data_IF_024064463896
#
_entry.id   IF_024064463896
#
_cell.length_a   1.000
_cell.length_b   1.000
_cell.length_c   1.000
_cell.angle_alpha   90.00
_cell.angle_beta   90.00
_cell.angle_gamma   90.00
#
_symmetry.space_group_name_H-M   'P 1'
#
loop_
_entity.id
_entity.type
_entity.pdbx_description
1 polymer ?
#
# COMPACT_ATOMS: atom_id res chain seq x y z
N UNK A 1 1.83 -17.27 2.61
CA UNK A 1 1.53 -15.66 3.08
C UNK A 1 1.38 -14.81 4.23
N UNK A 2 0.87 -15.76 5.23
CA UNK A 2 0.74 -14.77 6.05
C UNK A 2 2.09 -14.68 7.21
N UNK A 3 2.82 -15.15 7.28
CA UNK A 3 4.66 -15.90 7.52
C UNK A 3 5.26 -14.65 6.60
N UNK A 4 5.42 -14.63 5.71
CA UNK A 4 5.55 -13.75 4.78
C UNK A 4 5.99 -12.13 5.03
N UNK A 5 4.34 -11.77 5.19
CA UNK A 5 3.71 -10.87 5.53
C UNK A 5 4.13 -10.31 6.61
N UNK A 6 4.34 -11.10 8.52
CA UNK A 6 4.62 -10.93 9.30
C UNK A 6 6.22 -10.57 9.31
N UNK A 7 6.78 -11.50 8.83
CA UNK A 7 8.23 -11.05 8.08
C UNK A 7 8.84 -9.93 7.39
N UNK A 8 8.10 -9.37 6.86
CA UNK A 8 7.97 -8.24 6.02
C UNK A 8 7.80 -6.75 6.46
N UNK A 9 6.81 -7.22 7.39
CA UNK A 9 5.92 -5.94 8.54
C UNK A 9 7.10 -5.91 9.44
N UNK A 10 7.92 -7.12 10.10
CA UNK A 10 8.65 -6.83 10.77
C UNK A 10 10.32 -6.28 10.89
N UNK A 11 10.51 -6.80 9.42
CA UNK A 11 11.48 -6.10 8.89
C UNK A 11 11.89 -4.87 9.12
N UNK A 12 10.26 -3.73 8.09
CA UNK A 12 10.34 -2.21 8.34
C UNK A 12 10.07 -1.31 9.76
N UNK A 13 9.70 -2.44 11.02
CA UNK A 13 9.73 -2.39 12.47
C UNK A 13 11.03 -2.47 12.74
N UNK A 14 11.85 -3.46 12.78
CA UNK A 14 13.10 -3.47 12.67
C UNK A 14 14.40 -2.37 12.60
N UNK A 15 14.09 -2.21 11.28
CA UNK A 15 14.64 -0.68 10.60
C UNK A 15 14.62 0.31 11.49
N UNK A 16 13.06 0.45 11.87
CA UNK A 16 12.64 1.99 12.95
C UNK A 16 13.71 1.57 14.63
N UNK A 17 13.34 0.25 14.72
CA UNK A 17 14.16 0.18 16.41
C UNK A 17 15.98 0.38 15.75
N UNK A 18 16.13 -0.20 14.99
CA UNK A 18 17.66 -0.12 15.04
C UNK A 18 18.07 1.39 14.50
N UNK A 19 17.21 2.38 14.12
CA UNK A 19 17.37 3.62 14.16
C UNK A 19 18.07 4.23 15.50
N UNK A 20 16.73 3.57 16.27
CA UNK A 20 16.62 4.61 17.69
C UNK A 20 18.21 3.79 18.36
N UNK A 21 18.42 2.51 18.51
CA UNK A 21 19.31 1.88 19.16
C UNK A 21 20.45 2.58 18.81
N UNK A 22 21.14 2.75 17.22
CA UNK A 22 22.26 3.40 17.01
C UNK A 22 22.08 4.64 17.20
N UNK A 23 21.51 5.44 17.30
CA UNK A 23 21.37 6.98 17.77
C UNK A 23 21.50 6.82 19.44
N UNK A 24 20.73 6.01 20.01
CA UNK A 24 21.16 5.97 21.52
C UNK A 24 22.61 5.70 22.10
N UNK A 25 23.12 4.65 21.38
CA UNK A 25 24.23 4.46 22.13
C UNK A 25 25.08 5.67 21.43
N UNK A 26 24.79 6.22 20.32
CA UNK A 26 25.92 7.52 19.88
C UNK A 26 26.04 8.60 20.56
N UNK A 27 24.63 9.06 21.13
CA UNK A 27 24.27 9.98 22.11
C UNK A 27 24.66 9.45 23.29
N UNK A 28 25.30 8.46 23.87
CA UNK A 28 25.20 7.87 25.20
C UNK A 28 24.50 7.84 26.23
N UNK A 29 23.04 7.28 25.84
CA UNK A 29 22.11 6.53 26.01
C UNK A 29 22.47 4.88 25.64
N UNK A 30 22.66 4.32 27.18
CA UNK A 30 22.63 2.81 27.41
C UNK A 30 21.16 2.08 27.01
N UNK A 31 21.26 1.03 26.02
CA UNK A 31 20.23 0.75 25.42
C UNK A 31 20.41 -1.13 26.51
N UNK A 32 18.81 -1.45 27.44
CA UNK A 32 18.91 -2.18 28.14
C UNK A 32 18.98 -3.50 27.27
N UNK A 33 17.51 -3.32 26.76
CA UNK A 33 17.14 -4.64 26.06
C UNK A 33 17.06 -4.24 24.26
N UNK A 34 17.01 -4.96 23.55
CA UNK A 34 16.55 -4.81 21.54
C UNK A 34 15.98 -6.29 21.21
N UNK A 35 15.04 -6.08 20.99
CA UNK A 35 13.78 -7.11 20.97
C UNK A 35 13.24 -7.09 19.51
N UNK A 36 13.46 -8.01 18.92
CA UNK A 36 13.07 -8.29 17.48
C UNK A 36 12.17 -9.34 17.63
N UNK A 37 10.53 -8.91 17.33
CA UNK A 37 9.42 -9.46 18.12
C UNK A 37 8.86 -8.97 19.42
N UNK A 38 7.91 -9.38 19.66
CA UNK A 38 6.89 -8.80 20.98
C UNK A 38 6.68 -10.19 21.72
N UNK A 39 6.93 -10.44 23.16
CA UNK A 39 6.03 -11.12 24.17
C UNK A 39 7.21 -12.31 24.73
N UNK A 40 7.00 -13.38 25.50
CA UNK A 40 7.98 -13.88 25.66
C UNK A 40 9.18 -14.52 24.90
N UNK A 41 10.15 -14.19 25.80
CA UNK A 41 12.01 -14.63 24.77
C UNK A 41 11.64 -15.98 24.43
N UNK A 42 12.02 -16.59 23.26
CA UNK A 42 12.43 -17.87 22.49
C UNK A 42 14.06 -17.95 23.19
N UNK A 43 14.58 -16.59 22.54
CA UNK A 43 16.44 -16.63 22.00
C UNK A 43 17.02 -15.21 22.90
N UNK A 44 18.18 -15.49 23.03
CA UNK A 44 18.95 -14.17 23.20
C UNK A 44 20.33 -14.37 23.59
N UNK A 45 21.20 -13.21 23.45
CA UNK A 45 22.28 -13.21 24.48
C UNK A 45 22.82 -11.56 24.73
N UNK A 46 23.57 -11.55 25.17
CA UNK A 46 24.25 -10.31 26.08
C UNK A 46 25.03 -9.96 25.05
N UNK A 47 25.12 -8.49 24.77
CA UNK A 47 26.63 -8.02 23.99
C UNK A 47 26.79 -6.55 24.16
N UNK A 48 27.76 -6.17 24.41
CA UNK A 48 27.94 -4.59 24.28
C UNK A 48 27.15 -3.68 25.97
N UNK A 49 26.74 -4.49 27.07
CA UNK A 49 25.74 -4.07 27.88
C UNK A 49 24.42 -4.10 27.35
N UNK A 50 23.72 -4.94 26.47
CA UNK A 50 22.11 -5.25 25.83
C UNK A 50 22.49 -6.27 25.49
N UNK A 51 21.04 -6.56 26.04
CA UNK A 51 20.49 -8.01 25.85
C UNK A 51 19.43 -7.78 24.50
N UNK A 52 20.59 -8.81 23.34
CA UNK A 52 19.59 -8.72 22.28
C UNK A 52 19.02 -10.28 22.15
N UNK A 53 17.38 -9.72 21.94
CA UNK A 53 16.29 -10.92 22.08
C UNK A 53 15.33 -11.14 21.32
N UNK A 54 15.13 -12.73 21.15
CA UNK A 54 14.63 -12.84 19.93
C UNK A 54 12.67 -13.40 20.90
N UNK A 55 11.51 -12.55 20.41
CA UNK A 55 10.84 -12.93 21.19
C UNK A 55 9.35 -13.56 20.32
N UNK A 56 8.54 -14.43 20.75
CA UNK A 56 7.23 -14.94 20.45
C UNK A 56 6.80 -14.83 19.10
N UNK A 57 6.22 -13.50 19.27
CA UNK A 57 5.56 -13.02 18.23
C UNK A 57 6.48 -12.15 17.26
N UNK A 58 6.79 -12.30 15.77
CA UNK A 58 7.60 -12.17 14.59
C UNK A 58 7.19 -10.73 14.30
N UNK A 59 5.94 -9.79 15.40
CA UNK A 59 5.72 -8.76 14.83
C UNK A 59 6.37 -7.06 14.83
N UNK A 60 7.07 -6.84 14.71
CA UNK A 60 7.91 -5.39 15.07
C UNK A 60 8.83 -6.02 15.99
N UNK A 61 9.43 -5.22 16.85
CA UNK A 61 10.79 -4.88 17.97
C UNK A 61 10.47 -3.95 19.06
N UNK A 62 11.24 -3.91 19.94
CA UNK A 62 11.72 -2.99 20.70
C UNK A 62 12.61 -2.42 21.26
N UNK A 63 12.79 -1.13 21.50
CA UNK A 63 14.67 -0.58 21.87
C UNK A 63 14.41 -0.45 23.28
N UNK A 64 14.53 -0.76 24.18
CA UNK A 64 14.51 -0.23 25.73
C UNK A 64 15.45 0.33 26.47
N UNK A 65 15.54 1.48 26.22
CA UNK A 65 16.40 2.53 26.74
C UNK A 65 16.52 2.65 28.21
N UNK A 66 17.85 2.62 29.10
CA UNK A 66 17.62 2.89 30.20
C UNK A 66 17.16 4.27 30.99
N UNK A 67 16.30 4.10 31.70
CA UNK A 67 15.45 5.02 32.67
C UNK A 67 14.14 4.65 32.76
N UNK A 68 13.58 3.95 32.35
CA UNK A 68 12.26 3.42 32.28
C UNK A 68 11.70 3.05 33.56
N UNK A 69 12.75 2.16 34.28
CA UNK A 69 12.24 1.66 35.40
C UNK A 69 12.40 2.83 36.62
N UNK A 70 13.30 4.21 36.62
CA UNK A 70 13.21 4.94 37.31
C UNK A 70 11.78 6.20 36.68
N UNK A 71 11.75 6.18 35.65
CA UNK A 71 10.32 6.98 34.89
C UNK A 71 9.16 5.84 35.90
N UNK A 72 9.15 5.17 35.87
CA UNK A 72 8.04 4.22 37.08
C UNK A 72 7.70 4.58 38.38
N UNK A 73 9.38 4.42 38.63
CA UNK A 73 9.19 4.61 40.22
C UNK A 73 9.50 6.11 40.32
N UNK A 74 9.22 7.12 39.67
CA UNK A 74 8.98 8.81 39.84
C UNK A 74 7.19 8.98 39.90
N UNK A 75 6.73 8.29 39.01
CA UNK A 75 5.50 8.44 39.34
C UNK A 75 4.67 7.55 40.21
N UNK A 76 5.22 6.66 40.92
CA UNK A 76 4.32 5.78 41.83
C UNK A 76 4.85 6.45 43.09
N UNK A 77 5.84 6.96 43.10
CA UNK A 77 6.20 7.74 44.05
C UNK A 77 5.97 9.75 44.62
N UNK A 78 5.14 9.76 43.10
CA UNK A 78 4.70 11.64 43.21
C UNK A 78 5.71 12.54 42.33
N UNK A 79 6.78 11.85 42.60
CA UNK A 79 8.25 12.31 42.48
C UNK A 79 7.88 14.09 41.40
N UNK A 80 8.49 15.16 41.75
CA UNK A 80 8.37 16.34 40.88
C UNK A 80 8.67 16.45 40.14
N UNK A 81 10.52 15.86 39.33
CA UNK A 81 11.07 15.52 38.75
C UNK A 81 11.74 14.00 38.62
N UNK A 82 12.42 13.63 37.01
CA UNK A 82 12.67 12.52 36.66
C UNK A 82 14.28 12.50 37.30
N UNK A 83 14.51 11.43 38.12
CA UNK A 83 15.62 11.54 38.28
C UNK A 83 16.92 11.15 36.91
N UNK A 84 17.81 12.39 36.76
CA UNK A 84 19.01 12.15 36.08
C UNK A 84 20.28 11.37 36.28
N UNK A 85 20.21 10.01 35.61
CA UNK A 85 20.88 9.25 36.00
C UNK A 85 21.84 9.33 34.68
N UNK A 86 23.59 9.02 34.87
CA UNK A 86 24.27 9.11 34.00
C UNK A 86 23.79 7.92 32.81
N UNK A 87 23.65 7.85 31.53
CA UNK A 87 23.27 6.46 30.59
C UNK A 87 22.08 6.64 30.01
N UNK A 88 21.13 7.24 30.95
CA UNK A 88 19.63 7.12 31.17
C UNK A 88 18.85 8.04 30.15
N UNK A 89 17.85 7.94 29.23
CA UNK A 89 17.18 8.59 27.84
C UNK A 89 16.94 9.67 29.20
N UNK A 90 15.95 9.54 30.37
CA UNK A 90 15.43 10.98 30.78
C UNK A 90 16.91 11.72 31.12
N UNK A 91 17.96 11.52 31.91
CA UNK A 91 18.92 11.90 31.86
C UNK A 91 19.81 12.71 30.63
N UNK A 92 19.26 12.39 29.65
CA UNK A 92 19.77 12.96 28.36
C UNK A 92 19.56 14.52 28.31
N UNK A 93 20.07 15.07 27.60
CA UNK A 93 19.91 16.27 27.05
C UNK A 93 18.57 16.83 26.23
N UNK A 94 17.53 17.34 26.22
CA UNK A 94 16.75 17.33 25.05
C UNK A 94 16.92 17.23 24.03
N UNK A 95 17.83 17.82 23.22
CA UNK A 95 18.48 18.05 21.64
C UNK A 95 18.88 16.06 21.53
N UNK A 96 20.07 15.65 22.56
CA UNK A 96 19.84 14.52 21.87
C UNK A 96 18.62 13.03 22.20
N UNK A 97 17.66 13.61 23.32
CA UNK A 97 16.44 12.85 22.82
C UNK A 97 15.84 13.17 21.63
N UNK A 98 15.75 14.35 20.73
CA UNK A 98 15.23 14.88 19.58
C UNK A 98 15.90 13.78 18.63
N UNK A 99 17.56 13.68 18.83
CA UNK A 99 18.39 12.92 18.03
C UNK A 99 17.75 11.72 17.69
N UNK A 100 17.47 10.71 18.54
CA UNK A 100 16.99 9.66 19.36
C UNK A 100 15.53 9.22 18.71
N UNK A 101 14.92 10.13 18.79
CA UNK A 101 13.55 9.94 18.75
C UNK A 101 13.31 10.20 16.97
N UNK A 102 14.28 11.00 16.61
CA UNK A 102 14.18 11.59 14.98
C UNK A 102 14.87 10.48 14.37
N UNK A 103 15.84 9.35 14.84
CA UNK A 103 16.40 8.60 14.26
C UNK A 103 15.62 7.23 14.23
N UNK A 104 14.59 6.69 14.53
CA UNK A 104 13.62 5.76 14.03
C UNK A 104 12.97 6.17 12.70
N UNK A 105 12.56 6.92 12.16
CA UNK A 105 12.21 7.55 11.32
C UNK A 105 12.88 7.69 10.13
N UNK A 106 13.87 7.87 10.32
CA UNK A 106 14.97 8.51 9.73
C UNK A 106 15.88 7.37 8.66
N UNK A 107 15.75 6.49 9.45
CA UNK A 107 15.98 4.49 9.37
C UNK A 107 14.85 4.17 8.39
N UNK A 108 13.93 4.22 8.40
CA UNK A 108 13.14 3.99 7.51
C UNK A 108 12.80 4.87 6.18
N UNK A 109 13.49 6.09 5.79
CA UNK A 109 13.31 6.85 5.00
C UNK A 109 14.81 6.18 4.28
N UNK A 110 15.54 6.17 4.79
CA UNK A 110 17.10 5.20 4.38
C UNK A 110 16.92 4.06 3.77
N UNK A 111 16.19 3.25 4.65
CA UNK A 111 15.87 1.57 4.00
C UNK A 111 15.10 1.93 2.72
N UNK A 112 13.67 2.74 2.94
CA UNK A 112 12.48 2.72 1.32
C UNK A 112 13.60 3.31 0.47
N UNK A 113 15.16 4.70 0.38
CA UNK A 113 15.52 5.05 -0.31
C UNK A 113 17.03 3.91 -0.90
N UNK A 114 17.40 3.14 -0.22
CA UNK A 114 18.21 1.87 -0.57
C UNK A 114 17.71 0.59 -1.10
N UNK A 115 16.50 0.73 -0.97
CA UNK A 115 15.41 -0.21 -1.83
C UNK A 115 15.03 0.03 -2.94
N UNK A 116 14.70 1.12 -3.18
CA UNK A 116 14.36 1.62 -4.63
C UNK A 116 15.32 1.76 -5.58
N UNK A 117 16.79 2.08 -5.02
CA UNK A 117 17.81 2.47 -5.43
C UNK A 117 18.34 0.64 -5.94
N UNK A 118 18.02 -0.17 -4.86
CA UNK A 118 18.45 -1.47 -5.18
C UNK A 118 17.39 -1.98 -6.29
N UNK A 119 16.30 -1.91 -6.31
CA UNK A 119 15.03 -2.56 -7.41
C UNK A 119 15.46 -1.04 -8.89
N UNK A 120 16.06 -0.07 -9.10
CA UNK A 120 16.34 0.55 -10.32
C UNK A 120 17.42 -0.40 -10.82
N UNK A 121 18.85 -0.70 -10.10
CA UNK A 121 19.78 -1.58 -10.85
C UNK A 121 19.27 -2.90 -10.92
N UNK A 122 18.20 -3.33 -10.89
CA UNK A 122 17.81 -5.25 -11.03
C UNK A 122 16.75 -4.89 -12.53
N UNK A 123 15.67 -3.65 -12.51
CA UNK A 123 14.76 -3.14 -13.79
C UNK A 123 13.58 -4.45 -13.04
N UNK A 124 12.37 -4.16 -13.26
CA UNK A 124 11.40 -5.45 -13.56
C UNK A 124 10.32 -5.58 -14.66
N UNK A 125 9.48 -6.42 -14.24
CA UNK A 125 8.25 -6.60 -14.94
C UNK A 125 6.85 -6.82 -14.32
N UNK A 126 5.84 -6.10 -15.22
CA UNK A 126 4.67 -6.33 -14.01
C UNK A 126 4.14 -6.11 -15.01
N UNK A 127 3.18 -6.82 -14.99
CA UNK A 127 1.78 -7.03 -15.94
C UNK A 127 0.55 -5.62 -15.87
N UNK A 128 0.74 -4.92 -17.00
CA UNK A 128 -0.82 -3.62 -16.86
C UNK A 128 -1.18 -4.08 -18.32
N UNK A 129 -1.84 -2.70 -18.39
CA UNK A 129 -3.26 -3.09 -19.29
C UNK A 129 -3.13 -1.86 -20.22
N UNK A 130 -2.87 -0.97 -21.78
CA UNK A 130 -2.61 -0.17 -22.64
C UNK A 130 -3.54 0.91 -22.03
N UNK A 131 -2.81 2.07 -22.12
CA UNK A 131 -3.66 3.33 -21.62
C UNK A 131 -4.67 3.63 -22.49
N UNK A 132 -5.52 2.55 -23.00
CA UNK A 132 -6.97 3.03 -23.37
C UNK A 132 -7.84 3.08 -22.56
N UNK A 133 -9.15 3.15 -22.33
CA UNK A 133 -10.03 3.28 -21.65
C UNK A 133 -11.50 3.01 -22.00
N UNK A 134 -12.55 1.91 -20.81
CA UNK A 134 -13.66 1.77 -21.30
C UNK A 134 -14.11 2.44 -19.96
N UNK A 135 -15.43 3.03 -20.19
CA UNK A 135 -16.27 3.67 -19.73
C UNK A 135 -16.75 2.65 -18.76
N UNK A 136 -16.89 3.11 -17.17
CA UNK A 136 -17.95 2.33 -16.48
C UNK A 136 -19.35 2.52 -16.52
N UNK A 137 -20.03 3.76 -17.02
CA UNK A 137 -21.48 3.31 -17.22
C UNK A 137 -22.07 3.04 -18.43
N UNK A 138 -21.22 2.35 -18.91
CA UNK A 138 -21.85 1.68 -20.05
C UNK A 138 -22.17 0.22 -19.57
N UNK A 139 -21.51 -0.25 -18.64
CA UNK A 139 -21.63 -1.58 -18.52
C UNK A 139 -22.40 -1.78 -17.21
N UNK A 140 -22.73 -2.76 -16.74
CA UNK A 140 -23.48 -3.62 -15.35
C UNK A 140 -22.06 -4.30 -15.04
N UNK A 141 -21.65 -4.47 -13.67
CA UNK A 141 -20.84 -4.58 -12.99
C UNK A 141 -20.98 -5.26 -11.84
N UNK A 142 -22.09 -5.11 -11.15
CA UNK A 142 -23.09 -5.39 -10.39
C UNK A 142 -22.62 -4.76 -9.01
N UNK A 143 -21.79 -3.62 -9.29
CA UNK A 143 -21.33 -2.44 -8.39
C UNK A 143 -22.11 -1.61 -8.76
N UNK A 144 -22.16 -0.29 -7.58
CA UNK A 144 -22.69 0.47 -6.89
C UNK A 144 -22.59 1.34 -8.56
N UNK A 145 -23.27 1.31 -9.63
CA UNK A 145 -23.34 1.99 -11.07
C UNK A 145 -24.25 3.68 -10.31
N UNK A 146 -23.59 4.45 -10.97
CA UNK A 146 -24.19 5.94 -11.39
C UNK A 146 -24.14 5.87 -12.49
N UNK A 147 -25.21 6.91 -12.83
CA UNK A 147 -25.97 7.35 -14.26
C UNK A 147 -24.71 8.01 -15.20
N UNK A 148 -23.58 8.87 -14.42
CA UNK A 148 -23.11 9.43 -15.15
C UNK A 148 -21.71 9.74 -14.26
N UNK A 149 -20.40 9.16 -14.32
CA UNK A 149 -18.86 9.48 -13.98
C UNK A 149 -18.26 10.36 -14.44
N UNK A 150 -17.47 11.53 -14.08
CA UNK A 150 -16.44 12.22 -14.32
C UNK A 150 -16.18 11.86 -15.89
N UNK A 151 -15.99 11.12 -15.74
CA UNK A 151 -15.80 10.72 -17.97
C UNK A 151 -16.86 10.89 -18.37
N UNK A 152 -17.72 10.69 -18.45
CA UNK A 152 -18.84 10.70 -19.02
C UNK A 152 -19.32 12.60 -19.40
N UNK A 153 -19.20 13.05 -18.14
CA UNK A 153 -19.54 14.39 -17.85
C UNK A 153 -18.42 14.81 -19.05
N UNK A 154 -17.18 14.52 -19.01
CA UNK A 154 -16.06 15.30 -19.52
C UNK A 154 -15.86 14.60 -21.08
N UNK A 155 -16.99 14.05 -21.45
CA UNK A 155 -17.03 13.43 -23.14
C UNK A 155 -16.00 12.59 -23.40
N UNK A 156 -15.58 11.48 -22.12
CA UNK A 156 -14.39 10.49 -22.70
C UNK A 156 -15.54 9.87 -23.40
N UNK A 157 -14.86 8.96 -23.99
CA UNK A 157 -15.80 7.63 -24.31
C UNK A 157 -14.81 6.24 -24.58
N UNK A 158 -15.59 5.47 -24.23
CA UNK A 158 -15.00 3.94 -24.90
C UNK A 158 -13.98 3.88 -25.98
N UNK A 159 -13.10 3.26 -25.32
CA UNK A 159 -11.63 2.83 -27.11
C UNK A 159 -10.38 4.44 -26.67
N UNK A 160 -11.27 5.14 -26.12
CA UNK A 160 -10.60 6.33 -26.21
C UNK A 160 -8.32 5.82 -25.30
N UNK A 161 -7.90 6.57 -25.92
CA UNK A 161 -6.00 6.52 -25.73
C UNK A 161 -6.08 7.88 -24.68
N UNK A 162 -5.57 7.63 -23.77
CA UNK A 162 -4.93 8.19 -22.68
C UNK A 162 -3.96 8.95 -22.79
N UNK A 163 -3.03 9.89 -23.67
CA UNK A 163 -1.44 9.87 -23.93
C UNK A 163 -0.85 11.00 -23.06
N UNK A 164 -1.95 11.85 -22.36
CA UNK A 164 -0.62 12.80 -21.13
C UNK A 164 -2.40 12.93 -19.92
N UNK A 165 -1.72 13.09 -18.91
CA UNK A 165 -1.91 14.16 -18.38
C UNK A 165 -1.25 14.85 -17.37
N UNK A 166 -1.66 16.18 -17.12
CA UNK A 166 -1.69 17.64 -16.91
C UNK A 166 0.52 17.29 -17.52
N UNK A 167 0.47 17.55 -18.74
CA UNK A 167 1.53 17.50 -19.81
C UNK A 167 2.57 16.09 -19.08
N UNK A 168 2.22 15.49 -18.41
CA UNK A 168 3.02 14.13 -18.27
C UNK A 168 2.74 13.19 -19.12
N UNK A 169 3.36 11.94 -19.65
CA UNK A 169 2.76 11.08 -20.49
C UNK A 169 2.26 10.38 -19.87
N UNK A 170 1.34 9.52 -20.38
CA UNK A 170 0.82 8.41 -19.50
C UNK A 170 1.01 6.53 -20.40
N UNK A 171 1.94 6.19 -19.71
CA UNK A 171 2.42 5.05 -21.07
C UNK A 171 1.21 3.83 -20.70
N UNK A 172 0.70 3.67 -19.97
CA UNK A 172 0.18 2.44 -19.53
C UNK A 172 -1.62 2.83 -18.38
N UNK A 173 -2.40 2.14 -18.27
CA UNK A 173 -3.86 2.16 -17.46
C UNK A 173 -3.31 2.64 -15.95
N UNK A 174 -1.97 1.90 -15.74
CA UNK A 174 -1.58 2.49 -14.06
C UNK A 174 -1.07 3.31 -13.61
N UNK A 175 -0.49 4.32 -14.69
CA UNK A 175 0.19 5.47 -14.40
C UNK A 175 -1.24 6.28 -14.57
N UNK A 176 -2.44 6.19 -15.48
CA UNK A 176 -3.61 6.90 -15.38
C UNK A 176 -4.40 6.86 -14.40
N UNK A 177 -3.97 5.68 -13.40
CA UNK A 177 -4.61 5.36 -12.46
C UNK A 177 -4.41 6.06 -11.10
N UNK A 178 -2.62 5.80 -10.96
CA UNK A 178 -2.39 6.91 -9.98
C UNK A 178 -2.64 8.56 -10.29
N UNK A 179 -2.78 9.00 -11.26
CA UNK A 179 -2.88 10.05 -11.77
C UNK A 179 -4.13 10.60 -10.73
N UNK A 180 -5.06 9.69 -11.58
CA UNK A 180 -6.18 9.95 -10.98
C UNK A 180 -6.80 9.83 -9.78
N UNK A 181 -6.46 8.90 -9.03
CA UNK A 181 -6.22 8.59 -7.30
C UNK A 181 -5.65 9.44 -6.80
N UNK A 182 -4.55 10.24 -7.15
CA UNK A 182 -4.17 11.27 -6.53
C UNK A 182 -4.71 12.85 -6.70
N UNK A 183 -5.81 12.60 -7.30
CA UNK A 183 -6.33 14.02 -7.60
C UNK A 183 -7.55 14.47 -7.48
N UNK A 184 -8.31 13.31 -6.59
CA UNK A 184 -9.43 13.70 -6.61
C UNK A 184 -9.77 14.91 -5.78
N UNK A 185 -11.19 15.54 -6.38
CA UNK A 185 -11.76 16.78 -6.23
C UNK A 185 -11.04 18.09 -6.77
N UNK A 186 -9.36 17.41 -7.69
CA UNK A 186 -9.09 18.89 -8.37
C UNK A 186 -8.97 18.53 -9.99
N UNK A 187 -9.01 19.64 -10.49
CA UNK A 187 -8.92 19.15 -12.18
C UNK A 187 -7.54 18.12 -12.55
N UNK A 188 -7.71 17.94 -13.88
CA UNK A 188 -6.72 17.16 -14.64
C UNK A 188 -7.26 17.53 -15.81
N UNK A 189 -5.96 17.57 -16.80
CA UNK A 189 -5.87 18.17 -18.06
C UNK A 189 -5.57 16.79 -18.36
N UNK A 190 -6.44 16.25 -19.47
CA UNK A 190 -6.23 14.85 -20.30
C UNK A 190 -6.07 15.45 -21.85
N UNK A 191 -4.91 14.77 -22.30
CA UNK A 191 -5.09 14.60 -23.91
C UNK A 191 -4.73 13.37 -24.38
N UNK A 192 -5.87 13.20 -25.02
CA UNK A 192 -6.60 11.55 -25.64
C UNK A 192 -6.62 11.78 -27.18
N UNK A 193 -5.72 10.64 -27.17
CA UNK A 193 -6.18 10.39 -29.05
C UNK A 193 -7.51 9.20 -29.43
N UNK A 194 -8.78 9.80 -29.77
CA UNK A 194 -9.73 9.13 -30.68
C UNK A 194 -9.62 8.98 -32.51
N UNK A 195 -9.83 7.70 -32.84
CA UNK A 195 -9.38 7.85 -33.85
C UNK A 195 -8.46 8.63 -34.75
N UNK A 196 -6.98 8.60 -34.41
CA UNK A 196 -6.20 9.20 -34.80
C UNK A 196 -5.94 10.55 -34.56
N UNK A 197 -6.90 11.14 -33.93
CA UNK A 197 -7.12 12.60 -33.69
C UNK A 197 -7.06 13.03 -32.36
N UNK A 198 -6.20 14.00 -32.16
CA UNK A 198 -5.69 14.44 -30.79
C UNK A 198 -7.07 15.19 -29.94
N UNK A 199 -7.57 15.25 -28.67
CA UNK A 199 -8.45 16.29 -27.98
C UNK A 199 -8.03 16.59 -26.55
N UNK A 200 -8.13 17.64 -26.44
CA UNK A 200 -7.89 17.99 -24.41
C UNK A 200 -9.39 17.74 -24.04
N UNK A 201 -9.39 17.44 -22.78
CA UNK A 201 -10.60 17.10 -21.71
C UNK A 201 -9.61 17.34 -20.78
N UNK A 202 -10.42 18.13 -19.39
CA UNK A 202 -10.78 18.23 -18.12
C UNK A 202 -11.47 17.59 -17.31
N UNK A 203 -11.13 16.77 -16.67
CA UNK A 203 -12.14 15.65 -15.97
C UNK A 203 -11.35 15.82 -13.84
N UNK A 204 -12.57 16.51 -13.56
CA UNK A 204 -12.54 16.18 -12.26
C UNK A 204 -12.66 15.34 -11.38
N UNK A 205 -11.71 14.43 -11.28
CA UNK A 205 -11.93 13.15 -10.37
C UNK A 205 -13.25 13.64 -9.08
N UNK A 206 -14.27 12.54 -8.89
CA UNK A 206 -14.84 12.68 -7.50
C UNK A 206 -14.22 11.76 -6.33
N UNK A 207 -14.23 12.05 -5.45
CA UNK A 207 -13.71 11.69 -4.05
C UNK A 207 -14.20 10.43 -3.90
N UNK A 208 -13.68 9.08 -4.11
CA UNK A 208 -14.38 7.78 -3.63
C UNK A 208 -13.99 7.83 -2.30
N UNK A 209 -15.33 7.61 -1.30
CA UNK A 209 -15.49 7.58 0.21
C UNK A 209 -15.20 6.24 0.59
N UNK A 210 -14.69 5.34 -0.58
CA UNK A 210 -14.16 4.02 0.19
C UNK A 210 -12.68 3.93 0.28
N UNK A 211 -12.13 3.86 -0.70
CA UNK A 211 -10.86 4.29 -1.15
C UNK A 211 -10.16 5.42 -0.91
N UNK A 212 -10.59 6.29 -0.55
CA UNK A 212 -9.99 8.38 -0.51
C UNK A 212 -9.27 8.79 -1.63
N UNK A 213 -9.27 7.79 -2.34
CA UNK A 213 -8.85 8.45 -4.17
C UNK A 213 -9.65 8.80 -4.90
N UNK A 214 -8.99 9.36 -6.18
CA UNK A 214 -9.64 10.08 -7.40
C UNK A 214 -10.60 9.11 -7.90
N UNK A 215 -11.40 9.36 -8.78
CA UNK A 215 -12.20 8.95 -9.26
C UNK A 215 -13.27 8.98 -10.40
N UNK A 216 -13.09 8.92 -11.61
CA UNK A 216 -13.49 9.01 -12.87
C UNK A 216 -14.56 8.31 -14.00
N UNK A 217 -14.56 6.73 -13.17
CA UNK A 217 -15.71 5.84 -13.77
C UNK A 217 -14.78 5.62 -15.08
N UNK A 218 -13.52 5.50 -15.38
CA UNK A 218 -13.17 4.02 -16.14
C UNK A 218 -12.25 2.85 -15.91
N UNK A 219 -12.38 2.22 -16.85
CA UNK A 219 -11.56 0.62 -16.53
C UNK A 219 -10.84 0.72 -17.58
N UNK A 220 -9.73 -0.11 -17.73
CA UNK A 220 -8.61 -0.74 -18.84
C UNK A 220 -9.18 -1.10 -19.72
N UNK A 221 -8.52 -1.05 -20.73
CA UNK A 221 -8.60 -1.63 -21.90
C UNK A 221 -8.41 -3.20 -22.10
N UNK A 222 -9.17 -4.46 -22.17
CA UNK A 222 -8.28 -5.54 -22.71
C UNK A 222 -9.10 -6.09 -23.61
N UNK A 223 -7.92 -6.52 -24.60
CA UNK A 223 -8.28 -7.39 -25.70
C UNK A 223 -9.01 -8.79 -25.32
N UNK A 224 -10.09 -8.80 -25.99
CA UNK A 224 -10.92 -10.76 -25.14
C UNK A 224 -10.37 -11.69 -25.54
N UNK A 225 -8.69 -11.59 -25.85
CA UNK A 225 -8.07 -12.75 -25.31
C UNK A 225 -7.57 -13.41 -24.27
N UNK A 226 -8.05 -14.94 -23.94
CA UNK A 226 -7.87 -15.50 -23.00
C UNK A 226 -5.84 -15.80 -22.44
N UNK A 227 -5.97 -15.20 -21.34
CA UNK A 227 -4.29 -15.31 -21.02
C UNK A 227 -3.97 -16.47 -19.86
N UNK A 228 -5.21 -16.16 -18.93
CA UNK A 228 -4.98 -17.36 -18.19
C UNK A 228 -5.99 -18.39 -17.63
N UNK A 229 -6.39 -19.64 -17.66
CA UNK A 229 -7.22 -20.73 -17.04
C UNK A 229 -7.00 -21.44 -15.97
N UNK A 230 -8.12 -21.19 -14.71
CA UNK A 230 -7.56 -21.57 -13.48
C UNK A 230 -8.15 -23.54 -13.43
N UNK A 231 -7.05 -24.01 -13.18
CA UNK A 231 -7.40 -25.60 -13.18
C UNK A 231 -8.49 -25.66 -12.26
N UNK A 232 -9.31 -26.94 -13.01
CA UNK A 232 -10.88 -27.11 -12.39
C UNK A 232 -12.37 -25.93 -12.81
N UNK A 233 -11.70 -25.18 -13.50
CA UNK A 233 -13.07 -23.98 -13.47
C UNK A 233 -13.56 -24.30 -14.54
N UNK A 234 -14.99 -23.97 -14.23
CA UNK A 234 -16.09 -23.71 -15.84
C UNK A 234 -15.53 -23.78 -17.07
N UNK A 235 -14.13 -22.42 -16.93
CA UNK A 235 -13.70 -22.24 -18.38
C UNK A 235 -12.83 -23.47 -18.57
N UNK A 236 -12.07 -23.95 -17.71
CA UNK A 236 -11.47 -25.75 -18.65
C UNK A 236 -12.30 -26.29 -18.52
N UNK A 237 -12.86 -26.81 -17.82
CA UNK A 237 -14.39 -27.87 -17.99
C UNK A 237 -14.97 -27.96 -19.68
N UNK A 238 -14.98 -26.85 -19.78
CA UNK A 238 -15.89 -26.31 -21.58
C UNK A 238 -14.48 -26.51 -22.67
N UNK A 239 -13.43 -26.65 -22.05
CA UNK A 239 -12.22 -26.63 -22.95
C UNK A 239 -12.03 -24.74 -23.54
N UNK A 240 -12.05 -24.16 -22.53
CA UNK A 240 -11.18 -22.61 -23.22
C UNK A 240 -9.78 -22.77 -22.80
N UNK A 241 -9.21 -22.34 -23.64
CA UNK A 241 -7.56 -22.67 -23.28
C UNK A 241 -7.25 -21.05 -23.91
N UNK A 242 -5.86 -20.80 -23.16
CA UNK A 242 -4.79 -19.76 -23.27
C UNK A 242 -4.74 -19.49 -24.70
N UNK A 243 -5.01 -18.13 -25.02
CA UNK A 243 -4.60 -17.56 -26.71
C UNK A 243 -6.13 -17.53 -26.76
N UNK A 244 -7.27 -18.39 -26.82
CA UNK A 244 -8.45 -18.09 -27.26
C UNK A 244 -9.15 -16.92 -27.23
N UNK A 245 -9.48 -16.42 -28.51
CA UNK A 245 -9.98 -14.49 -28.32
C UNK A 245 -12.10 -15.13 -28.33
N UNK A 246 -12.47 -14.16 -27.43
CA UNK A 246 -13.69 -14.67 -26.86
C UNK A 246 -14.90 -13.69 -28.14
N UNK A 247 -15.13 -13.98 -29.09
CA UNK A 247 -16.04 -13.46 -30.31
C UNK A 247 -17.43 -13.18 -29.43
N UNK A 248 -18.18 -13.95 -29.30
CA UNK A 248 -19.93 -13.63 -28.46
C UNK A 248 -19.70 -14.11 -27.32
N UNK A 249 -20.64 -13.85 -26.65
CA UNK A 249 -21.72 -14.45 -25.55
C UNK A 249 -23.06 -14.37 -25.62
N UNK A 250 -23.53 -15.61 -25.50
CA UNK A 250 -25.17 -15.61 -26.06
C UNK A 250 -25.80 -14.76 -27.08
N UNK A 251 -24.62 -14.68 -28.42
CA UNK A 251 -24.68 -14.11 -29.29
C UNK A 251 -24.73 -12.73 -29.27
N UNK A 252 -24.53 -12.14 -28.10
CA UNK A 252 -23.99 -10.98 -28.18
C UNK A 252 -22.20 -10.60 -28.55
N UNK A 253 -21.81 -9.75 -29.34
CA UNK A 253 -20.64 -9.47 -29.73
C UNK A 253 -19.66 -8.75 -28.73
N UNK A 254 -18.26 -9.28 -28.53
CA UNK A 254 -17.30 -8.89 -27.40
C UNK A 254 -16.44 -7.90 -27.66
N UNK A 255 -16.26 -6.60 -27.41
CA UNK A 255 -15.28 -6.36 -28.21
C UNK A 255 -13.91 -5.87 -27.31
N UNK A 256 -14.17 -6.35 -25.83
CA UNK A 256 -12.84 -5.75 -25.14
C UNK A 256 -13.16 -6.83 -23.36
N UNK A 257 -12.47 -7.03 -22.73
CA UNK A 257 -12.68 -8.06 -21.44
C UNK A 257 -13.94 -7.62 -20.18
N UNK A 258 -13.77 -6.20 -20.57
CA UNK A 258 -14.42 -5.54 -19.24
C UNK A 258 -16.38 -5.91 -19.89
N UNK A 259 -16.53 -5.86 -21.23
CA UNK A 259 -17.48 -6.27 -21.86
C UNK A 259 -18.38 -7.65 -22.01
N UNK A 260 -17.08 -8.39 -22.11
CA UNK A 260 -17.18 -10.08 -21.88
C UNK A 260 -17.41 -10.24 -20.32
N UNK A 261 -17.00 -9.81 -19.09
CA UNK A 261 -17.47 -9.83 -17.78
C UNK A 261 -18.83 -9.08 -17.50
N UNK A 262 -18.98 -8.03 -17.95
CA UNK A 262 -20.88 -7.71 -17.68
C UNK A 262 -21.71 -8.74 -18.59
N UNK A 263 -21.30 -9.06 -19.76
CA UNK A 263 -22.30 -10.09 -20.49
C UNK A 263 -22.81 -11.43 -19.49
N UNK A 264 -21.00 -12.22 -19.13
CA UNK A 264 -21.49 -12.92 -18.03
C UNK A 264 -22.17 -12.62 -16.58
N UNK A 265 -21.96 -11.74 -16.02
CA UNK A 265 -23.15 -11.28 -14.97
C UNK A 265 -24.57 -11.13 -15.15
N UNK A 266 -24.33 -10.70 -16.44
CA UNK A 266 -25.88 -10.71 -16.87
C UNK A 266 -26.70 -12.18 -16.90
N UNK A 267 -25.70 -12.67 -17.51
CA UNK A 267 -26.26 -14.05 -18.00
C UNK A 267 -26.90 -15.03 -16.94
N UNK A 268 -28.19 -14.87 -16.55
CA UNK A 268 -28.40 -15.73 -15.66
C UNK A 268 -29.15 -17.48 -15.83
N UNK A 269 -28.59 -18.05 -16.95
CA UNK A 269 -28.97 -19.10 -17.14
C UNK A 269 -27.76 -20.07 -16.96
N UNK A 270 -28.06 -21.05 -16.03
CA UNK A 270 -27.08 -22.00 -15.90
C UNK A 270 -26.21 -22.50 -17.27
N UNK A 271 -26.64 -22.45 -18.28
CA UNK A 271 -25.80 -22.73 -19.33
C UNK A 271 -25.64 -21.52 -19.90
N UNK A 272 -24.05 -20.81 -20.63
CA UNK A 272 -24.47 -19.73 -21.55
C UNK A 272 -23.15 -20.33 -22.70
N UNK A 273 -23.82 -19.84 -23.97
CA UNK A 273 -23.23 -20.00 -25.21
C UNK A 273 -22.03 -18.56 -25.46
N UNK A 274 -21.02 -19.26 -25.39
CA UNK A 274 -19.50 -18.65 -25.82
C UNK A 274 -19.03 -19.14 -27.05
N UNK A 275 -18.89 -18.27 -27.61
CA UNK A 275 -18.03 -18.24 -29.01
C UNK A 275 -16.58 -18.36 -29.00
N UNK A 276 -16.11 -18.58 -29.22
CA UNK A 276 -14.53 -18.57 -29.03
C UNK A 276 -13.65 -18.87 -30.42
N UNK A 277 -12.80 -17.45 -30.68
CA UNK A 277 -11.82 -17.93 -32.48
C UNK A 277 -10.46 -18.84 -31.60
N UNK A 278 -10.60 -19.86 -31.85
CA UNK A 278 -8.89 -20.41 -31.91
C UNK A 278 -7.79 -20.68 -33.04
N UNK A 279 -6.85 -20.08 -33.80
CA UNK A 279 -6.39 -20.55 -34.91
C UNK A 279 -6.77 -20.31 -36.13
N UNK A 280 -7.53 -19.35 -35.91
CA UNK A 280 -8.70 -18.62 -37.00
C UNK A 280 -9.73 -19.35 -37.12
N UNK A 281 -10.58 -20.50 -36.12
CA UNK A 281 -11.81 -21.44 -36.65
C UNK A 281 -12.41 -20.29 -35.45
N UNK A 282 -13.63 -20.75 -35.26
CA UNK A 282 -14.57 -20.30 -34.60
C UNK A 282 -15.41 -21.39 -33.92
N UNK A 283 -15.21 -21.44 -32.67
CA UNK A 283 -16.02 -22.65 -32.16
C UNK A 283 -16.72 -22.16 -31.12
N UNK A 284 -18.03 -22.75 -30.72
CA UNK A 284 -18.58 -22.48 -29.86
C UNK A 284 -18.79 -23.80 -28.20
N UNK A 285 -18.60 -23.23 -27.37
CA UNK A 285 -18.76 -23.67 -26.04
C UNK A 285 -19.74 -23.84 -25.28
N UNK A 286 -20.58 -24.69 -24.83
CA UNK A 286 -21.61 -24.73 -24.07
C UNK A 286 -21.00 -24.14 -22.42
N UNK A 287 -21.35 -23.32 -21.63
CA UNK A 287 -20.25 -23.61 -20.47
C UNK A 287 -21.60 -23.04 -19.13
N UNK A 288 -21.13 -24.16 -18.29
CA UNK A 288 -22.27 -23.67 -16.96
C UNK A 288 -21.00 -22.95 -15.82
N UNK A 289 -21.97 -21.09 -15.88
CA UNK A 289 -21.19 -20.35 -14.97
C UNK A 289 -21.65 -20.88 -13.31
N UNK A 290 -20.24 -20.99 -12.80
CA UNK A 290 -20.22 -20.66 -10.97
C UNK A 290 -20.73 -19.04 -10.84
N UNK A 291 -21.28 -18.85 -9.34
CA UNK A 291 -21.76 -17.66 -9.04
C UNK A 291 -20.62 -17.60 -7.61
N UNK A 292 -20.12 -16.59 -7.37
CA UNK A 292 -19.15 -16.51 -6.14
C UNK A 292 -20.23 -15.48 -5.11
N UNK A 293 -19.75 -15.90 -3.70
CA UNK A 293 -20.80 -15.42 -2.65
C UNK A 293 -21.01 -13.70 -3.00
N UNK A 294 -20.73 -12.80 -3.55
CA UNK A 294 -21.01 -11.95 -4.34
C UNK A 294 -21.97 -11.48 -4.98
N UNK A 295 -22.30 -12.60 -5.61
CA UNK A 295 -22.95 -12.56 -6.59
C UNK A 295 -22.37 -12.79 -8.55
N UNK A 296 -21.32 -12.30 -8.11
CA UNK A 296 -20.42 -12.51 -9.29
C UNK A 296 -20.23 -13.71 -10.26
N UNK A 297 -20.36 -13.70 -11.43
CA UNK A 297 -19.44 -15.16 -12.32
C UNK A 297 -18.20 -15.13 -12.04
N UNK A 298 -18.09 -17.11 -11.70
CA UNK A 298 -17.05 -17.14 -11.84
C UNK A 298 -16.38 -17.96 -12.98
N UNK A 299 -16.01 -17.75 -13.97
CA UNK A 299 -15.62 -18.53 -15.14
C UNK A 299 -14.51 -19.09 -15.02
N UNK A 300 -13.66 -18.48 -13.97
CA UNK A 300 -11.94 -19.15 -13.97
C UNK A 300 -10.83 -18.66 -14.87
N UNK A 301 -11.16 -17.72 -15.28
CA UNK A 301 -10.18 -17.39 -16.48
C UNK A 301 -9.84 -15.68 -16.20
N UNK A 302 -9.08 -15.77 -16.96
CA UNK A 302 -8.19 -13.90 -17.19
C UNK A 302 -8.12 -13.55 -18.16
N UNK A 303 -8.03 -12.29 -18.79
CA UNK A 303 -8.06 -12.01 -20.18
C UNK A 303 -6.06 -11.72 -20.04
N UNK A 304 -5.52 -11.77 -21.36
CA UNK A 304 -4.40 -11.36 -21.72
C UNK A 304 -3.81 -9.53 -21.11
N UNK A 305 -2.77 -9.48 -20.49
CA UNK A 305 -2.53 -8.56 -19.82
C UNK A 305 -1.11 -8.15 -20.78
N UNK A 306 -1.07 -6.91 -20.99
CA UNK A 306 0.40 -6.23 -21.23
C UNK A 306 1.66 -6.66 -20.55
N UNK A 307 2.73 -6.29 -20.78
CA UNK A 307 3.68 -6.00 -19.80
C UNK A 307 4.24 -4.89 -19.88
N UNK A 308 3.99 -4.56 -18.40
CA UNK A 308 5.39 -3.26 -18.62
C UNK A 308 6.94 -3.60 -18.20
N UNK A 309 7.77 -2.87 -18.63
CA UNK A 309 9.21 -3.10 -17.98
C UNK A 309 9.56 -1.93 -17.60
N UNK A 310 10.32 -2.12 -16.76
CA UNK A 310 11.20 -1.17 -16.22
C UNK A 310 12.43 -1.46 -16.21
N UNK A 311 12.99 -1.03 -17.19
CA UNK A 311 14.70 -1.11 -17.49
C UNK A 311 15.28 -0.73 -16.28
N UNK A 312 16.46 -1.85 -15.78
CA UNK A 312 17.41 -1.59 -15.21
C UNK A 312 18.13 0.31 -15.47
N UNK A 313 18.32 0.59 -14.61
CA UNK A 313 19.21 1.89 -14.82
C UNK A 313 20.36 2.13 -15.46
N UNK A 314 21.38 2.64 -16.20
CA UNK A 314 21.94 2.38 -17.08
C UNK A 314 23.67 2.64 -16.19
N UNK A 315 23.51 2.49 -15.18
CA UNK A 315 24.82 3.18 -14.20
C UNK A 315 24.29 3.33 -12.64
N UNK A 316 25.11 2.90 -11.84
CA UNK A 316 24.56 3.90 -10.40
C UNK A 316 24.49 4.50 -10.13
N UNK A 317 24.77 6.40 -10.88
CA UNK A 317 24.28 7.34 -10.61
C UNK A 317 22.83 7.56 -11.06
N UNK A 318 22.51 6.79 -12.01
CA UNK A 318 21.07 6.86 -12.47
C UNK A 318 20.19 6.04 -11.58
N UNK A 319 20.74 5.02 -10.94
CA UNK A 319 19.80 4.41 -9.89
C UNK A 319 19.83 5.09 -8.61
N UNK A 320 20.76 5.51 -8.09
CA UNK A 320 20.45 6.79 -7.12
C UNK A 320 19.62 8.06 -7.64
N UNK A 321 19.60 8.41 -8.43
CA UNK A 321 18.91 9.42 -9.35
C UNK A 321 17.14 8.90 -8.83
N UNK A 322 16.95 7.50 -9.66
CA UNK A 322 15.51 6.85 -9.82
C UNK A 322 15.01 6.87 -8.29
N UNK A 323 16.16 6.52 -7.58
CA UNK A 323 15.54 5.87 -6.02
C UNK A 323 15.31 7.32 -5.22
N UNK A 324 15.89 8.12 -5.49
CA UNK A 324 15.72 9.65 -4.85
C UNK A 324 14.40 10.25 -5.54
N UNK A 325 14.16 9.82 -6.67
CA UNK A 325 12.95 10.37 -7.46
C UNK A 325 11.82 9.36 -6.98
N UNK A 326 11.45 8.10 -6.87
CA UNK A 326 10.47 7.22 -6.58
C UNK A 326 10.45 7.21 -4.72
N UNK A 327 11.37 7.54 -4.41
CA UNK A 327 11.63 7.77 -2.59
C UNK A 327 10.61 9.25 -2.18
N UNK A 328 10.97 10.01 -3.55
CA UNK A 328 9.90 11.45 -3.15
C UNK A 328 8.69 11.48 -3.56
N UNK A 329 8.57 10.60 -4.52
CA UNK A 329 7.01 10.39 -5.30
C UNK A 329 6.50 9.60 -3.83
N UNK A 330 7.03 9.07 -3.34
CA UNK A 330 5.95 7.97 -2.51
C UNK A 330 5.34 8.93 -1.43
N UNK A 331 6.33 9.42 -1.29
CA UNK A 331 6.53 10.76 0.33
C UNK A 331 5.16 11.47 -0.11
N UNK A 332 5.26 12.12 -1.57
CA UNK A 332 4.42 12.89 -1.69
C UNK A 332 2.94 12.35 -2.03
N UNK A 333 2.95 11.04 -2.44
CA UNK A 333 1.56 10.09 -2.74
C UNK A 333 0.82 10.02 -1.30
N UNK A 334 1.85 9.49 -0.17
CA UNK A 334 1.73 9.59 1.13
C UNK A 334 1.15 10.38 1.88
N UNK A 335 1.96 11.27 1.59
CA UNK A 335 1.15 12.98 2.35
C UNK A 335 -0.06 13.53 1.64
N UNK A 336 -0.29 13.25 0.44
CA UNK A 336 -1.93 13.14 -0.41
C UNK A 336 -2.80 12.13 0.29
N UNK A 337 -2.49 11.23 0.29
CA UNK A 337 -2.85 10.22 0.85
C UNK A 337 -4.08 10.30 2.24
N UNK A 338 -2.91 10.83 3.10
CA UNK A 338 -3.40 10.75 4.80
C UNK A 338 -3.88 12.24 4.23
N UNK A 339 -4.12 13.05 3.66
CA UNK A 339 -4.84 14.61 3.53
C UNK A 339 -6.43 14.26 3.34
N UNK A 340 -6.64 12.92 1.98
CA UNK A 340 -7.99 12.45 1.75
C UNK A 340 -8.80 11.96 2.88
N UNK A 341 -7.94 11.73 4.41
CA UNK A 341 -8.82 10.97 5.38
C UNK A 341 -9.90 12.22 5.74
N UNK A 342 -9.15 13.45 5.60
CA UNK A 342 -9.78 15.02 6.18
C UNK A 342 -10.90 15.07 5.57
N UNK A 343 -11.31 14.56 4.13
CA UNK A 343 -11.90 15.03 3.19
C UNK A 343 -13.55 13.92 3.56
N UNK A 344 -13.74 13.44 4.55
CA UNK A 344 -15.12 12.32 4.87
C UNK A 344 -15.25 10.95 3.88
N UNK A 345 -13.84 10.80 4.27
CA UNK A 345 -13.61 9.14 3.86
C UNK A 345 -14.12 7.98 5.01
N UNK A 346 -14.43 7.18 4.38
CA UNK A 346 -15.24 6.17 5.26
C UNK A 346 -14.15 5.19 5.84
N UNK A 347 -13.46 5.48 7.21
CA UNK A 347 -12.47 5.33 7.69
C UNK A 347 -12.49 3.72 8.03
N UNK A 348 -13.58 3.00 7.96
CA UNK A 348 -13.61 1.55 8.11
C UNK A 348 -13.02 1.17 7.07
N UNK A 349 -13.31 1.48 5.70
CA UNK A 349 -13.07 0.96 4.54
C UNK A 349 -11.51 1.52 3.76
N UNK A 350 -10.94 2.98 4.52
CA UNK A 350 -9.81 3.50 3.94
C UNK A 350 -8.77 2.71 4.88
N UNK A 351 -8.74 2.72 6.12
CA UNK A 351 -7.53 2.26 7.09
C UNK A 351 -7.85 0.97 6.77
N UNK A 352 -6.72 0.27 7.03
CA UNK A 352 -5.69 -1.31 6.77
C UNK A 352 -5.60 -1.48 8.06
N UNK A 353 -6.40 -2.48 8.69
CA UNK A 353 -5.60 -2.64 9.97
C UNK A 353 -4.67 -3.54 9.52
N UNK A 354 -3.82 -4.37 11.14
CA UNK A 354 -2.87 -5.20 10.92
C UNK A 354 -2.71 -6.69 10.06
N UNK A 355 -3.67 -7.12 10.27
CA UNK A 355 -4.43 -8.24 9.77
C UNK A 355 -4.10 -7.81 8.27
N UNK A 356 -5.12 -6.59 7.38
CA UNK A 356 -5.34 -6.55 5.99
C UNK A 356 -3.75 -6.32 5.24
N UNK A 357 -2.67 -5.59 6.25
CA UNK A 357 -1.33 -5.38 6.02
C UNK A 357 -0.63 -6.21 5.93
N UNK A 358 -0.73 -7.09 6.71
CA UNK A 358 0.02 -8.16 7.22
C UNK A 358 -0.12 -9.35 5.49
N UNK A 359 -1.55 -9.51 5.16
CA UNK A 359 -2.29 -10.12 4.13
C UNK A 359 -1.37 -9.70 2.54
N UNK A 360 -1.67 -8.33 2.73
CA UNK A 360 -0.98 -7.86 1.41
C UNK A 360 0.27 -7.80 1.34
N UNK A 361 1.06 -7.54 2.66
CA UNK A 361 2.98 -7.93 2.05
C UNK A 361 2.76 -8.84 2.03
N UNK A 362 2.03 -10.03 2.57
CA UNK A 362 2.52 -11.53 2.35
C UNK A 362 2.01 -12.02 0.46
N UNK A 363 1.13 -11.52 0.31
CA UNK A 363 0.57 -11.82 -0.92
C UNK A 363 1.19 -10.97 -2.15
N UNK A 364 2.13 -9.91 -2.03
CA UNK A 364 2.72 -8.89 -2.74
C UNK A 364 4.09 -10.16 -2.64
N UNK A 365 5.18 -10.59 -1.55
CA UNK A 365 5.87 -11.17 -1.74
C UNK A 365 5.56 -12.73 -2.14
N UNK A 366 4.78 -13.67 -2.27
CA UNK A 366 4.01 -14.71 -2.59
C UNK A 366 4.07 -14.69 -4.37
N UNK A 367 3.92 -13.67 -4.92
CA UNK A 367 3.68 -13.55 -6.04
C UNK A 367 5.21 -12.72 -6.62
N UNK A 368 5.88 -12.06 -5.91
CA UNK A 368 7.56 -11.96 -6.24
C UNK A 368 8.53 -13.00 -6.18
N UNK A 369 8.56 -14.06 -5.02
CA UNK A 369 8.85 -15.33 -5.31
C UNK A 369 8.33 -16.26 -6.44
N UNK A 370 6.92 -16.32 -7.16
CA UNK A 370 6.94 -17.11 -8.50
C UNK A 370 7.37 -16.73 -9.24
N UNK A 371 7.60 -15.10 -9.37
CA UNK A 371 8.35 -14.36 -10.99
C UNK A 371 9.31 -14.22 -10.59
N UNK A 372 10.60 -14.76 -9.73
CA UNK A 372 11.57 -14.45 -9.17
C UNK A 372 12.37 -14.37 -10.61
N UNK A 373 12.37 -15.15 -11.44
CA UNK A 373 13.34 -14.92 -12.94
C UNK A 373 12.78 -13.51 -13.72
N UNK A 374 11.82 -12.90 -13.41
CA UNK A 374 11.41 -11.51 -14.11
C UNK A 374 11.61 -10.46 -13.87
N UNK A 375 12.43 -10.74 -11.92
CA UNK A 375 12.53 -9.38 -11.42
C UNK A 375 11.11 -9.01 -10.30
N UNK A 376 10.57 -10.24 -10.13
CA UNK A 376 9.54 -10.30 -9.15
C UNK A 376 9.78 -9.82 -7.89
N UNK A 377 10.98 -10.25 -7.42
CA UNK A 377 10.87 -9.31 -6.14
C UNK A 377 11.20 -7.45 -5.71
N UNK A 378 10.85 -7.47 -7.07
CA UNK A 378 11.06 -5.53 -7.36
C UNK A 378 9.43 -5.42 -6.71
N UNK A 379 8.28 -5.86 -6.87
CA UNK A 379 7.12 -5.64 -6.27
C UNK A 379 6.80 -5.56 -4.94
N UNK A 380 7.35 -6.80 -4.02
CA UNK A 380 7.36 -6.53 -2.96
C UNK A 380 8.11 -5.87 -1.89
N UNK A 381 9.78 -5.82 -2.79
CA UNK A 381 10.56 -4.93 -2.00
C UNK A 381 10.09 -3.60 -2.12
N UNK A 382 9.25 -3.09 -3.12
CA UNK A 382 8.77 -1.67 -3.67
C UNK A 382 8.02 -0.98 -2.40
N UNK A 383 6.94 -2.38 -2.15
CA UNK A 383 5.90 -2.92 -1.26
C UNK A 383 6.25 -2.39 0.23
N UNK A 384 7.77 -2.82 0.82
CA UNK A 384 8.17 -2.65 1.74
C UNK A 384 8.80 -1.27 2.39
N UNK A 385 9.22 -1.08 1.00
CA UNK A 385 9.92 0.05 0.70
C UNK A 385 8.57 1.56 1.31
N UNK A 386 7.37 1.76 0.83
CA UNK A 386 6.28 2.31 0.46
C UNK A 386 5.61 2.09 2.22
N UNK A 387 4.89 0.86 2.89
CA UNK A 387 5.29 0.91 3.87
C UNK A 387 6.19 1.76 4.89
N UNK A 388 7.54 1.33 5.07
CA UNK A 388 8.81 2.07 5.23
C UNK A 388 8.55 3.95 5.63
N UNK A 389 8.40 4.34 4.17
CA UNK A 389 8.09 5.60 4.18
C UNK A 389 6.83 5.72 4.92
N UNK A 390 5.55 5.23 4.71
CA UNK A 390 4.34 5.67 5.53
C UNK A 390 4.40 5.42 7.27
N UNK A 391 5.27 4.67 7.68
CA UNK A 391 5.72 4.24 8.78
C UNK A 391 6.64 5.38 9.45
N UNK A 392 7.62 6.14 8.77
CA UNK A 392 8.16 7.69 8.81
C UNK A 392 7.07 8.70 8.65
N UNK A 393 6.09 8.62 8.30
CA UNK A 393 5.50 9.77 8.17
C UNK A 393 4.45 9.55 9.15
N UNK A 394 4.20 8.71 9.36
CA UNK A 394 3.18 8.51 10.83
C UNK A 394 3.72 8.31 11.70
N UNK A 395 4.85 8.18 12.51
CA UNK A 395 5.55 8.44 13.26
C UNK A 395 6.27 10.05 13.79
N UNK A 396 6.15 10.38 12.46
CA UNK A 396 6.57 12.21 12.89
C UNK A 396 5.55 12.89 13.51
N UNK A 397 4.20 12.07 13.04
CA UNK A 397 2.43 13.49 13.53
C UNK A 397 3.23 13.60 15.11
N UNK A 398 2.45 14.87 15.59
CA UNK A 398 2.85 15.25 16.43
C UNK A 398 1.46 15.01 17.69
N UNK A 399 1.51 13.21 17.59
CA UNK A 399 0.45 12.75 17.74
C UNK A 399 1.21 11.85 19.21
N UNK A 400 1.15 12.43 20.61
CA UNK A 400 1.59 11.92 21.80
C UNK A 400 1.75 10.29 21.77
N UNK A 401 2.55 9.47 22.04
CA UNK A 401 3.29 8.09 22.10
C UNK A 401 3.56 7.61 21.07
N UNK A 402 3.80 8.55 19.75
CA UNK A 402 4.18 8.46 19.09
C UNK A 402 6.03 9.52 18.59
N UNK A 403 7.18 8.91 18.11
CA UNK A 403 8.27 9.99 18.14
C UNK A 403 8.09 11.30 17.38
N UNK A 404 7.26 11.38 17.06
CA UNK A 404 6.87 12.61 16.88
C UNK A 404 6.36 13.63 17.91
N UNK A 405 5.10 13.24 18.46
CA UNK A 405 4.53 13.62 19.44
C UNK A 405 6.04 13.84 21.19
N UNK A 406 6.77 12.43 20.58
CA UNK A 406 8.01 12.88 22.23
C UNK A 406 8.83 14.05 21.57
N UNK A 407 9.13 13.97 20.14
CA UNK A 407 10.02 15.61 19.70
C UNK A 407 8.97 16.73 19.91
N UNK A 408 7.58 16.53 20.17
CA UNK A 408 7.46 18.01 20.41
C UNK A 408 7.41 18.10 21.97
N UNK A 409 7.41 17.26 22.86
CA UNK A 409 7.46 17.31 24.60
C UNK A 409 9.52 17.72 24.33
N UNK A 410 9.93 17.27 23.93
CA UNK A 410 11.34 17.07 24.20
C UNK A 410 11.50 19.10 23.62
N UNK A 411 11.18 19.36 22.66
CA UNK A 411 11.27 20.92 22.08
C UNK A 411 10.81 21.90 23.26
N UNK A 412 9.27 21.41 23.58
CA UNK A 412 9.08 22.42 24.92
C UNK A 412 10.16 22.36 25.96
N UNK A 413 10.23 21.26 26.23
CA UNK A 413 11.21 20.91 27.75
C UNK A 413 12.49 21.80 27.14
N UNK A 414 13.64 21.54 26.40
CA UNK A 414 14.13 22.48 25.80
C UNK A 414 14.00 24.25 25.78
N UNK A 415 12.90 24.28 25.12
CA UNK A 415 12.25 26.02 24.95
C UNK A 415 12.22 26.50 26.48
N UNK A 416 11.78 25.97 27.25
CA UNK A 416 11.66 26.16 29.10
C UNK A 416 12.54 25.77 29.97
N UNK A 417 13.37 25.54 28.66
CA UNK A 417 14.77 25.34 30.49
C UNK A 417 14.65 23.94 31.34
N UNK A 418 13.69 23.75 31.97
CA UNK A 418 12.72 22.50 33.05
C UNK A 418 12.72 21.21 32.55
N UNK A 419 12.50 20.45 33.28
CA UNK A 419 12.10 19.03 32.52
C UNK A 419 10.70 19.20 32.96
N UNK A 420 9.94 18.65 32.31
CA UNK A 420 8.64 18.19 32.19
C UNK A 420 8.42 17.30 33.52
N UNK A 421 7.75 17.14 34.20
CA UNK A 421 6.83 16.70 35.72
C UNK A 421 6.67 15.10 34.87
N UNK A 422 6.80 13.80 35.94
CA UNK A 422 6.95 12.54 35.34
C UNK A 422 5.08 12.22 34.70
N UNK A 423 4.33 13.32 35.93
CA UNK A 423 2.65 13.00 35.87
C UNK A 423 2.33 13.04 34.08
N UNK A 424 3.07 14.43 34.22
CA UNK A 424 2.87 15.44 32.64
C UNK A 424 3.04 14.55 31.44
N UNK A 425 4.27 13.94 31.50
CA UNK A 425 4.79 13.28 30.72
C UNK A 425 3.49 12.06 30.22
N UNK A 426 3.25 11.48 31.61
CA UNK A 426 2.84 10.06 31.75
C UNK A 426 1.29 10.37 30.96
N UNK A 427 0.55 11.46 31.57
CA UNK A 427 -0.61 12.17 30.75
C UNK A 427 -0.77 12.23 29.60
N UNK A 428 0.35 13.15 28.73
CA UNK A 428 0.41 13.29 27.39
C UNK A 428 0.85 11.62 26.78
N UNK A 429 1.32 11.14 27.06
CA UNK A 429 1.66 9.38 26.25
C UNK A 429 0.43 8.39 26.35
N UNK A 430 -0.37 8.73 27.81
CA UNK A 430 -1.53 8.10 27.85
C UNK A 430 -2.44 8.68 26.76
N UNK A 431 -2.51 10.20 26.66
CA UNK A 431 -3.64 10.56 25.71
C UNK A 431 -3.45 9.68 24.07
N UNK A 432 -2.13 9.96 23.82
CA UNK A 432 -1.82 9.47 22.68
C UNK A 432 -2.35 8.19 22.36
N UNK A 433 -1.68 7.27 23.32
CA UNK A 433 -2.19 5.78 23.56
C UNK A 433 -3.29 5.48 23.43
N UNK A 434 -4.63 6.20 24.09
CA UNK A 434 -5.62 5.91 24.16
C UNK A 434 -6.20 6.47 22.70
N UNK A 435 -5.96 7.55 21.91
CA UNK A 435 -6.28 8.02 20.40
C UNK A 435 -5.91 6.56 19.47
N UNK A 436 -4.57 6.26 19.47
CA UNK A 436 -3.77 4.94 18.69
C UNK A 436 -4.55 3.94 19.10
N UNK A 437 -4.85 3.85 19.80
CA UNK A 437 -5.88 2.55 20.60
C UNK A 437 -7.23 2.20 19.88
N UNK A 438 -7.58 3.51 19.73
CA UNK A 438 -9.14 3.85 18.95
C UNK A 438 -9.41 3.76 17.88
N UNK A 439 -8.19 4.28 17.04
CA UNK A 439 -7.34 3.80 15.36
C UNK A 439 -7.06 2.46 15.33
N UNK A 440 -6.47 2.09 16.00
CA UNK A 440 -6.61 0.33 15.93
C UNK A 440 -7.79 -0.30 15.84
N UNK A 441 -8.18 -0.25 17.15
CA UNK A 441 -9.76 -0.93 17.16
C UNK A 441 -10.76 -0.88 15.58
N UNK A 442 -10.77 0.45 15.06
CA UNK A 442 -11.46 0.80 13.95
C UNK A 442 -10.74 -0.01 13.18
N UNK A 443 -9.57 0.27 12.51
CA UNK A 443 -8.51 -0.39 11.82
C UNK A 443 -9.23 -2.19 11.34
N UNK A 444 -8.98 -2.73 12.93
CA UNK A 444 -9.30 -3.93 12.77
C UNK A 444 -11.13 -4.33 12.34
N UNK A 445 -11.62 -3.42 13.02
CA UNK A 445 -13.04 -3.58 12.52
C UNK A 445 -13.37 -3.93 11.11
N UNK A 446 -12.78 -2.62 10.44
CA UNK A 446 -11.92 -2.77 9.03
C UNK A 446 -11.72 -3.80 8.60
N UNK A 447 -11.14 -4.62 9.43
CA UNK A 447 -10.51 -5.30 8.49
C UNK A 447 -10.64 -6.99 9.09
N UNK A 448 -11.94 -6.68 9.64
CA UNK A 448 -12.94 -8.03 9.84
C UNK A 448 -14.25 -8.17 8.93
N UNK A 449 -14.51 -6.85 8.44
CA UNK A 449 -15.54 -6.63 7.55
C UNK A 449 -14.81 -6.88 6.02
N UNK A 450 -13.23 -6.54 5.76
CA UNK A 450 -12.71 -7.36 4.53
C UNK A 450 -13.05 -8.36 4.59
N UNK A 451 -12.32 -9.34 5.10
CA UNK A 451 -12.36 -10.70 5.40
C UNK A 451 -13.30 -11.28 5.06
N UNK A 452 -14.23 -11.12 5.98
CA UNK A 452 -15.79 -11.46 6.06
C UNK A 452 -16.28 -11.23 4.68
N UNK A 453 -16.48 -10.27 3.41
CA UNK A 453 -16.33 -9.58 2.50
C UNK A 453 -15.70 -10.33 1.51
N UNK A 454 -14.91 -11.59 1.52
CA UNK A 454 -13.82 -12.02 0.68
C UNK A 454 -14.20 -13.94 0.60
#
# INVERSE_FOLDING_TARGET
TILLGLIGLGLVVLVHELGHFVAARAMGVEVETFSIGWGPRIAGFKKGGTEWRFSVFPIGGYCKMKGEESFRQALENKAPELPRETGSFYGASPLRRIVIALSGPAANVLFALLVFIAVSTIGYSTPTYSNRIVLLSEYDLGSVRLSSYPADRAGLKSGDRIVAADDKPISDFSDLLERITLSANKPIALKIERDGILYYKTVTPMLDKDTGGGLIGVAYWADPIVGEVTAGSAAQIAGIESGDRVISIDGKEVHHAIEAFSLLNSAKPERTKIVIERGGSRRELNVILSWNSQGLSNLGLGFKTETHTVRAAANFGAAVSAGMTETWATFNATLKGLGSLFQGVNLLKALSGPARITYMVGQSAAMGIQRFASGGLAVPLSFLAFLSIGLFIMNLLPIPALDGGQIVMFVVEGARRKSLRPITIYRYQFIGATFILAIFVIATVGDLLFFVAK
#
